data_IF_043102441245
#
_entry.id   IF_043102441245
#
_cell.length_a   1.000
_cell.length_b   1.000
_cell.length_c   1.000
_cell.angle_alpha   90.00
_cell.angle_beta   90.00
_cell.angle_gamma   90.00
#
_symmetry.space_group_name_H-M   'P 1'
#
loop_
_entity.id
_entity.type
_entity.pdbx_description
1 polymer ?
#
# COMPACT_ATOMS: atom_id res chain seq x y z
N UNK A 1 -8.52 17.81 0.29
CA UNK A 1 -7.91 17.38 1.09
C UNK A 1 -6.55 16.85 0.27
N UNK A 2 -5.18 17.17 0.83
CA UNK A 2 -4.12 16.46 0.89
C UNK A 2 -4.16 15.34 1.92
N UNK A 3 -3.72 14.55 1.58
CA UNK A 3 -3.98 13.32 2.48
C UNK A 3 -2.25 12.62 2.89
N UNK A 4 -2.09 12.04 3.89
CA UNK A 4 -0.63 11.97 3.87
C UNK A 4 -0.66 10.20 3.97
N UNK A 5 0.82 10.12 3.50
CA UNK A 5 0.90 8.41 3.23
C UNK A 5 0.68 7.51 4.58
N UNK A 6 0.94 8.53 6.03
CA UNK A 6 0.24 8.27 7.38
C UNK A 6 -0.79 8.10 7.39
N UNK A 7 -1.51 9.06 6.60
CA UNK A 7 -3.18 9.36 7.05
C UNK A 7 -4.07 8.26 5.92
N UNK A 8 -3.31 8.26 4.84
CA UNK A 8 -3.72 6.81 4.05
C UNK A 8 -3.66 5.53 4.92
N UNK A 9 -2.51 5.33 5.53
CA UNK A 9 -2.13 4.12 6.20
C UNK A 9 -3.11 4.03 7.68
N UNK A 10 -3.52 4.92 8.05
CA UNK A 10 -4.04 5.34 9.32
C UNK A 10 -5.55 4.81 8.60
N UNK A 11 -6.43 5.16 7.88
CA UNK A 11 -7.66 4.89 7.49
C UNK A 11 -7.55 3.56 7.13
N UNK A 12 -6.80 2.66 6.30
CA UNK A 12 -6.67 1.60 5.86
C UNK A 12 -6.50 0.78 7.27
N UNK A 13 -5.46 1.05 8.03
CA UNK A 13 -5.59 0.12 9.07
C UNK A 13 -6.62 0.19 10.07
N UNK A 14 -7.68 1.23 10.21
CA UNK A 14 -9.07 0.96 10.98
C UNK A 14 -9.79 -0.52 9.99
N UNK A 15 -9.47 -0.72 9.05
CA UNK A 15 -10.35 -1.93 8.50
C UNK A 15 -9.17 -2.92 8.30
N UNK A 16 -8.37 -3.15 8.88
CA UNK A 16 -6.78 -4.00 8.35
C UNK A 16 -6.96 -4.19 6.75
N UNK A 17 -7.18 -3.15 5.96
CA UNK A 17 -7.14 -3.47 4.28
C UNK A 17 -8.45 -2.97 4.02
N UNK A 18 -7.90 -2.46 3.07
CA UNK A 18 -9.24 -1.66 1.91
C UNK A 18 -8.85 -1.86 0.63
N UNK A 19 -9.89 -2.07 -0.47
CA UNK A 19 -10.05 -1.64 -1.81
C UNK A 19 -9.64 -0.33 -2.13
N UNK A 20 -8.90 -0.13 -3.40
CA UNK A 20 -8.88 1.57 -3.97
C UNK A 20 -10.46 2.35 -3.68
N UNK A 21 -11.30 1.64 -4.05
CA UNK A 21 -12.71 2.32 -3.51
C UNK A 21 -13.33 2.29 -2.52
N UNK A 22 -13.02 1.45 -1.79
CA UNK A 22 -13.28 2.05 -0.41
C UNK A 22 -12.76 3.03 0.31
N UNK A 23 -11.01 3.10 -0.20
CA UNK A 23 -10.28 3.79 0.68
C UNK A 23 -11.10 4.86 -0.01
N UNK A 24 -11.13 5.50 -1.28
CA UNK A 24 -11.86 6.83 -2.10
C UNK A 24 -12.95 7.14 -1.10
N UNK A 25 -13.89 6.38 -0.63
CA UNK A 25 -14.61 6.35 -0.16
C UNK A 25 -15.09 6.79 1.53
N UNK A 26 -14.12 6.14 1.95
CA UNK A 26 -13.79 6.04 3.48
C UNK A 26 -13.11 7.73 3.76
N UNK A 27 -11.98 8.08 2.49
CA UNK A 27 -11.88 9.56 2.78
C UNK A 27 -12.86 10.78 2.24
N UNK A 28 -13.58 10.09 1.56
CA UNK A 28 -14.70 11.33 1.11
C UNK A 28 -15.78 11.45 2.02
N UNK A 29 -16.01 10.39 2.82
CA UNK A 29 -17.05 10.61 3.98
C UNK A 29 -16.21 11.52 5.07
N UNK A 30 -14.81 10.83 4.82
CA UNK A 30 -14.33 11.81 6.44
C UNK A 30 -13.91 13.35 5.99
N UNK A 31 -13.79 13.54 4.79
CA UNK A 31 -13.66 15.01 4.38
C UNK A 31 -15.18 15.78 4.55
N UNK A 32 -16.17 15.43 4.05
CA UNK A 32 -17.78 15.64 4.07
C UNK A 32 -17.74 15.93 5.59
N UNK A 33 -17.36 15.18 6.70
CA UNK A 33 -17.79 15.04 7.82
C UNK A 33 -16.42 16.54 8.58
N UNK A 34 -15.51 16.80 8.20
CA UNK A 34 -14.57 17.56 8.45
C UNK A 34 -15.12 18.75 8.01
N UNK A 35 -14.72 19.32 6.67
CA UNK A 35 -15.38 20.46 6.20
C UNK A 35 -16.27 20.57 5.24
N UNK A 36 -17.27 19.23 4.76
CA UNK A 36 -18.38 19.25 3.82
C UNK A 36 -17.78 19.32 2.45
N UNK A 37 -16.67 19.00 2.49
CA UNK A 37 -15.33 18.99 1.44
C UNK A 37 -15.30 17.13 1.02
N UNK A 38 -15.30 17.21 -0.25
CA UNK A 38 -14.79 16.09 -1.12
C UNK A 38 -13.01 15.60 -1.28
N UNK A 39 -13.00 14.65 -1.18
CA UNK A 39 -11.46 14.36 -1.90
C UNK A 39 -11.28 14.57 -3.18
N UNK A 40 -10.07 15.07 -3.94
CA UNK A 40 -9.84 15.19 -5.03
C UNK A 40 -9.25 13.85 -5.42
N UNK A 41 -9.56 12.97 -6.02
CA UNK A 41 -9.38 11.75 -6.94
C UNK A 41 -7.94 11.79 -7.83
N UNK A 42 -7.73 12.86 -8.13
CA UNK A 42 -6.15 12.84 -8.69
C UNK A 42 -5.26 13.07 -8.17
N UNK A 43 -5.35 14.02 -6.87
CA UNK A 43 -4.47 13.80 -5.71
C UNK A 43 -4.37 12.73 -4.96
N UNK A 44 -5.34 11.74 -4.53
CA UNK A 44 -5.49 10.78 -3.73
C UNK A 44 -5.18 9.87 -4.80
N UNK A 45 -5.47 9.41 -5.87
CA UNK A 45 -4.17 8.76 -6.67
C UNK A 45 -2.55 8.78 -6.62
N UNK A 46 -2.43 10.02 -6.47
CA UNK A 46 -1.09 9.99 -6.68
C UNK A 46 -0.30 10.00 -5.48
N UNK A 47 -1.17 10.72 -4.17
CA UNK A 47 -0.62 10.05 -3.02
C UNK A 47 -0.63 8.51 -2.65
N UNK A 48 -1.82 7.77 -2.65
CA UNK A 48 -1.82 6.44 -2.87
C UNK A 48 -0.38 5.61 -3.68
N UNK A 49 0.21 5.82 -4.98
CA UNK A 49 1.26 5.59 -5.70
C UNK A 49 2.46 6.04 -4.99
N UNK A 50 2.45 7.55 -4.84
CA UNK A 50 3.62 7.64 -3.57
C UNK A 50 3.79 6.95 -2.64
N UNK A 51 2.69 6.55 -1.79
CA UNK A 51 2.50 5.50 -0.50
C UNK A 51 3.34 4.02 -1.07
N UNK A 52 2.91 3.81 -1.99
CA UNK A 52 3.24 2.03 -2.39
C UNK A 52 4.86 2.31 -2.84
N UNK A 53 5.19 3.18 -3.55
CA UNK A 53 6.64 3.51 -4.00
C UNK A 53 7.52 3.78 -3.20
N UNK A 54 7.06 4.06 -1.56
CA UNK A 54 7.63 4.42 -0.25
C UNK A 54 7.15 3.35 0.32
N UNK A 55 6.74 1.99 0.58
CA UNK A 55 6.41 1.09 1.42
C UNK A 55 4.96 1.70 2.36
N UNK A 56 4.94 2.94 2.26
CA UNK A 56 3.80 3.58 3.02
C UNK A 56 2.59 2.86 3.12
N UNK A 57 2.15 1.91 2.18
CA UNK A 57 1.43 1.24 1.54
C UNK A 57 1.37 0.27 1.40
N UNK A 58 0.87 -1.35 1.12
CA UNK A 58 1.61 -2.85 0.18
C UNK A 58 0.16 -2.81 -0.31
N UNK A 59 0.23 -3.35 -1.65
CA UNK A 59 -0.96 -3.85 -2.13
C UNK A 59 -1.08 -5.65 -2.10
N UNK A 60 -1.83 -5.47 -1.71
CA UNK A 60 -2.02 -7.20 -1.43
C UNK A 60 -3.03 -7.86 -2.39
N UNK A 61 -3.31 -8.61 -3.13
CA UNK A 61 -4.65 -9.51 -4.15
C UNK A 61 -4.86 -10.62 -2.95
N UNK A 62 -5.49 -10.58 -1.92
CA UNK A 62 -6.10 -11.87 -1.34
C UNK A 62 -6.23 -13.23 -2.12
N UNK A 63 -5.97 -14.49 -1.91
CA UNK A 63 -5.66 -15.72 -2.68
C UNK A 63 -7.26 -15.70 -2.13
N UNK A 64 -8.38 -15.82 -3.65
CA UNK A 64 -9.58 -16.09 -3.70
C UNK A 64 -10.26 -16.75 -2.45
N UNK A 65 -10.70 -16.51 -1.16
CA UNK A 65 -11.72 -18.14 -0.33
C UNK A 65 -12.32 -18.72 -1.60
N UNK A 66 -11.90 -20.44 -1.75
CA UNK A 66 -12.24 -20.99 -2.93
C UNK A 66 -14.08 -20.81 -3.18
N UNK A 67 -13.76 -20.58 -4.10
CA UNK A 67 -15.14 -19.99 -4.73
C UNK A 67 -15.07 -19.02 -5.52
N UNK A 68 -15.44 -19.53 -7.13
CA UNK A 68 -15.28 -18.69 -7.84
C UNK A 68 -13.95 -17.78 -8.89
N UNK A 69 -13.11 -17.89 -9.44
CA UNK A 69 -12.19 -17.19 -10.43
C UNK A 69 -13.36 -17.54 -11.26
N UNK A 70 -14.34 -15.83 -11.49
CA UNK A 70 -14.35 -15.35 -12.56
C UNK A 70 -13.94 -15.18 -13.83
N UNK A 71 -13.31 -15.98 -14.81
CA UNK A 71 -12.61 -15.85 -15.64
C UNK A 71 -12.06 -13.90 -15.85
N UNK A 72 -10.98 -13.83 -15.63
CA UNK A 72 -10.44 -12.05 -16.37
C UNK A 72 -10.31 -13.17 -17.86
N UNK A 73 -11.75 -12.05 -18.37
CA UNK A 73 -11.53 -12.03 -19.68
C UNK A 73 -11.08 -10.80 -20.62
N UNK A 74 -9.95 -10.49 -20.86
CA UNK A 74 -9.45 -9.54 -21.26
C UNK A 74 -10.27 -8.58 -22.32
N UNK A 75 -10.15 -7.09 -21.90
CA UNK A 75 -10.03 -6.47 -23.03
C UNK A 75 -9.89 -5.32 -22.65
N UNK A 76 -9.15 -4.44 -23.11
CA UNK A 76 -8.21 -2.89 -23.50
C UNK A 76 -6.85 -2.51 -22.54
N UNK A 77 -5.52 -2.32 -22.92
CA UNK A 77 -4.68 -2.00 -22.23
C UNK A 77 -5.01 -0.08 -21.91
N UNK A 78 -5.20 -0.33 -20.78
CA UNK A 78 -4.82 0.92 -19.72
C UNK A 78 -4.50 0.09 -18.33
N UNK A 79 -3.49 0.19 -18.23
CA UNK A 79 -2.33 -0.17 -16.61
C UNK A 79 -3.06 1.24 -16.10
N UNK A 80 -4.07 0.91 -15.34
CA UNK A 80 -4.82 1.95 -14.29
C UNK A 80 -4.74 1.08 -13.14
N UNK A 81 -3.94 0.63 -12.80
CA UNK A 81 -3.50 0.57 -11.51
C UNK A 81 -3.70 -0.61 -10.35
N UNK A 82 -4.76 -1.39 -10.83
CA UNK A 82 -5.17 -2.54 -9.35
C UNK A 82 -6.52 -3.25 -9.93
N UNK A 83 -6.54 -4.66 -9.88
CA UNK A 83 -7.55 -5.39 -9.86
C UNK A 83 -8.80 -4.38 -8.50
N UNK A 84 -10.32 -5.11 -8.91
CA UNK A 84 -11.33 -4.27 -7.75
C UNK A 84 -11.14 -5.36 -6.87
N UNK A 85 -10.33 -6.17 -6.76
CA UNK A 85 -10.10 -6.80 -5.74
C UNK A 85 -8.89 -6.94 -4.83
N UNK A 86 -8.43 -6.12 -5.04
CA UNK A 86 -6.42 -5.76 -4.56
C UNK A 86 -6.92 -4.87 -3.36
N UNK A 87 -6.43 -5.23 -2.18
CA UNK A 87 -6.38 -4.80 -1.19
C UNK A 87 -5.01 -3.95 -0.86
N UNK A 88 -5.19 -2.32 -0.37
CA UNK A 88 -4.25 -1.53 0.40
C UNK A 88 -4.44 -2.20 1.83
N UNK A 89 -2.88 -2.30 2.48
CA UNK A 89 -2.81 -2.21 3.45
C UNK A 89 -1.43 -1.20 4.06
N UNK A 90 -1.64 -1.37 5.39
CA UNK A 90 -0.82 -0.01 6.32
C UNK A 90 0.54 -0.88 6.25
N UNK A 91 1.77 -0.31 5.16
CA UNK A 91 2.84 -0.82 5.39
C UNK A 91 3.89 -0.61 6.27
N UNK A 92 5.34 -1.16 5.77
CA UNK A 92 6.15 -1.09 6.86
C UNK A 92 6.22 0.28 7.08
N UNK A 93 6.65 1.25 5.85
CA UNK A 93 7.34 2.95 7.03
C UNK A 93 6.15 3.68 7.38
N UNK A 94 5.18 3.06 7.36
CA UNK A 94 4.17 3.52 7.87
C UNK A 94 3.92 4.04 9.12
N UNK A 95 3.66 5.15 9.89
CA UNK A 95 3.54 5.42 10.93
C UNK A 95 1.71 5.80 10.83
N UNK A 96 0.74 4.94 10.85
CA UNK A 96 -0.85 5.06 10.65
C UNK A 96 -0.80 6.41 11.92
N UNK A 97 -1.62 7.49 10.81
CA UNK A 97 -2.66 8.50 11.66
C UNK A 97 -3.71 8.08 11.26
N UNK A 98 -4.91 8.17 12.20
CA UNK A 98 -6.20 8.09 11.79
C UNK A 98 -6.75 9.63 12.11
N UNK A 99 -7.26 10.43 10.72
CA UNK A 99 -7.87 11.72 10.80
C UNK A 99 -8.60 11.82 11.78
N UNK A 100 -8.70 12.82 12.70
CA UNK A 100 -10.08 13.21 13.60
C UNK A 100 -11.31 12.84 13.10
N UNK A 101 -11.56 13.55 12.02
CA UNK A 101 -12.88 12.43 11.33
C UNK A 101 -13.44 11.46 10.80
N UNK A 102 -12.45 11.01 10.26
CA UNK A 102 -12.11 9.64 9.77
C UNK A 102 -12.36 8.36 11.01
N UNK A 103 -12.26 8.53 12.65
CA UNK A 103 -12.88 7.48 13.41
C UNK A 103 -13.89 6.79 13.49
N UNK A 104 -15.08 7.36 12.94
CA UNK A 104 -16.07 6.81 12.98
C UNK A 104 -16.84 6.16 11.75
N UNK A 105 -15.57 6.79 10.35
CA UNK A 105 -15.63 5.69 9.11
C UNK A 105 -16.18 4.00 8.96
N UNK A 106 -15.58 3.42 9.79
CA UNK A 106 -16.00 2.15 9.99
C UNK A 106 -17.28 1.77 10.34
N UNK A 107 -18.13 2.54 10.85
CA UNK A 107 -19.28 2.67 11.13
C UNK A 107 -20.28 2.77 10.44
N UNK A 108 -19.98 3.89 9.63
CA UNK A 108 -20.77 4.48 7.93
C UNK A 108 -20.38 3.41 7.26
N UNK A 109 -19.18 2.83 6.38
CA UNK A 109 -19.45 2.55 5.23
C UNK A 109 -20.00 1.08 5.08
N UNK A 110 -20.41 0.14 6.81
CA UNK A 110 -20.78 -1.19 7.02
C UNK A 110 -19.42 -2.04 5.88
N UNK A 111 -18.22 -1.27 6.19
CA UNK A 111 -16.92 -2.57 5.50
C UNK A 111 -16.47 -3.27 7.37
N UNK A 112 -16.47 -4.78 6.81
CA UNK A 112 -16.24 -5.46 8.09
C UNK A 112 -14.59 -5.42 8.15
N UNK A 113 -14.00 -5.13 8.78
CA UNK A 113 -12.64 -5.56 9.03
C UNK A 113 -11.75 -6.63 8.91
N UNK A 114 -10.92 -6.28 7.85
CA UNK A 114 -10.44 -7.56 7.59
C UNK A 114 -8.90 -8.20 8.07
N UNK A 115 -8.23 -9.22 7.79
CA UNK A 115 -6.86 -9.78 8.55
C UNK A 115 -6.38 -10.85 7.77
N UNK A 116 -5.67 -9.65 6.40
CA UNK A 116 -4.61 -10.34 5.01
C UNK A 116 -3.92 -11.17 6.18
N UNK A 117 -3.14 -12.44 5.74
CA UNK A 117 -2.75 -12.81 5.87
C UNK A 117 -0.99 -12.31 5.95
N UNK A 118 -0.47 -12.57 6.99
CA UNK A 118 1.21 -11.85 7.47
C UNK A 118 1.78 -12.51 6.73
N UNK A 119 2.14 -13.78 6.10
CA UNK A 119 3.43 -14.44 4.92
C UNK A 119 3.09 -13.88 4.19
N UNK A 120 1.76 -14.26 3.64
CA UNK A 120 1.72 -13.80 1.75
C UNK A 120 1.72 -12.24 1.78
N UNK A 121 1.48 -11.73 2.91
CA UNK A 121 1.63 -10.13 2.78
C UNK A 121 3.24 -9.76 2.20
N UNK A 122 3.80 -10.26 3.29
CA UNK A 122 4.97 -10.10 3.39
C UNK A 122 6.09 -10.60 2.24
N UNK A 123 5.47 -12.14 1.46
CA UNK A 123 6.45 -12.08 0.39
C UNK A 123 5.62 -11.17 -0.85
N UNK A 124 4.55 -11.01 -1.07
CA UNK A 124 4.19 -9.78 -1.82
C UNK A 124 4.90 -8.69 -1.83
N UNK A 125 5.11 -7.99 -0.80
CA UNK A 125 5.97 -6.99 -0.33
C UNK A 125 7.58 -7.31 -0.90
N UNK A 126 8.19 -8.27 -0.40
CA UNK A 126 9.56 -8.67 -1.09
C UNK A 126 9.51 -9.21 -2.19
N UNK A 127 8.42 -9.38 -2.92
CA UNK A 127 8.86 -9.59 -4.87
C UNK A 127 8.42 -8.01 -5.04
N UNK A 128 7.75 -7.75 -4.63
CA UNK A 128 7.94 -5.85 -5.17
C UNK A 128 8.91 -4.97 -4.80
N UNK A 129 9.66 -5.48 -3.85
CA UNK A 129 10.91 -4.78 -3.01
C UNK A 129 12.16 -5.67 -4.06
N UNK A 130 12.23 -6.41 -4.06
CA UNK A 130 13.49 -7.15 -4.91
C UNK A 130 13.45 -6.67 -6.70
N UNK A 131 12.22 -6.02 -7.51
CA UNK A 131 11.79 -5.42 -8.48
C UNK A 131 12.49 -3.94 -7.89
N UNK A 132 11.81 -3.56 -7.31
CA UNK A 132 12.34 -1.89 -6.97
C UNK A 132 13.96 -1.98 -6.68
N UNK A 133 14.41 -2.88 -5.75
CA UNK A 133 15.99 -3.11 -5.78
C UNK A 133 16.92 -3.07 -7.35
N UNK A 134 16.35 -4.12 -7.94
CA UNK A 134 17.09 -4.31 -9.68
C UNK A 134 17.02 -3.29 -10.06
N UNK A 135 15.62 -2.70 -10.28
CA UNK A 135 15.24 -1.35 -11.15
C UNK A 135 16.22 0.00 -10.45
N UNK A 136 16.48 0.47 -9.47
CA UNK A 136 17.77 1.39 -8.52
C UNK A 136 18.65 0.72 -9.04
N UNK A 137 19.22 -0.18 -8.26
CA UNK A 137 20.67 -0.62 -9.45
C UNK A 137 20.75 -0.22 -10.89
N UNK A 138 19.93 -1.15 -11.29
CA UNK A 138 20.37 -0.76 -13.05
C UNK A 138 20.30 0.69 -13.75
N UNK A 139 19.35 1.39 -12.55
CA UNK A 139 19.24 2.68 -13.19
C UNK A 139 20.42 3.56 -12.64
N UNK A 140 21.51 3.25 -11.34
CA UNK A 140 22.47 3.98 -10.58
C UNK A 140 21.91 4.70 -9.59
N UNK A 141 20.58 4.83 -9.53
CA UNK A 141 19.97 5.79 -8.54
C UNK A 141 20.34 5.36 -7.07
N UNK A 142 21.31 5.90 -6.56
CA UNK A 142 22.09 6.05 -5.17
C UNK A 142 21.30 6.31 -4.29
N UNK A 143 20.31 7.14 -4.68
CA UNK A 143 19.73 7.92 -3.61
C UNK A 143 18.14 7.31 -3.46
N UNK A 144 17.61 6.01 -4.17
CA UNK A 144 17.19 5.04 -4.52
C UNK A 144 17.20 3.79 -3.89
N UNK A 145 18.75 3.68 -3.75
CA UNK A 145 19.69 2.37 -3.18
C UNK A 145 19.59 2.63 -1.88
N UNK A 146 19.98 4.20 -1.49
CA UNK A 146 19.74 4.02 -0.12
C UNK A 146 18.38 3.88 0.82
N UNK A 147 17.66 4.59 0.51
CA UNK A 147 15.96 4.62 0.71
C UNK A 147 16.08 2.80 0.69
N UNK A 148 16.01 2.47 -0.38
CA UNK A 148 15.85 0.75 -0.26
C UNK A 148 16.69 -0.16 1.09
N UNK A 149 17.67 0.43 1.62
CA UNK A 149 18.25 0.03 2.12
C UNK A 149 17.56 -0.28 3.98
N UNK A 150 17.17 1.36 4.17
CA UNK A 150 16.62 1.44 4.97
C UNK A 150 15.07 0.64 5.15
N UNK A 151 14.50 0.91 4.23
CA UNK A 151 12.99 -0.40 3.92
C UNK A 151 12.89 -1.55 4.04
N UNK A 152 14.44 -2.23 3.78
CA UNK A 152 14.29 -3.62 4.24
C UNK A 152 14.51 -4.14 5.43
N UNK A 153 14.90 -3.05 6.46
CA UNK A 153 15.09 -3.41 7.98
C UNK A 153 13.25 -3.40 8.00
N UNK A 154 13.09 -2.09 8.05
CA UNK A 154 11.46 -2.30 8.12
C UNK A 154 10.52 -3.32 7.64
N UNK A 155 10.61 -3.61 6.68
CA UNK A 155 10.41 -4.86 6.10
C UNK A 155 10.48 -6.07 7.16
N UNK A 156 11.40 -6.52 6.76
CA UNK A 156 12.01 -7.60 8.21
C UNK A 156 11.44 -7.35 9.62
N UNK A 157 11.66 -6.82 10.13
CA UNK A 157 10.45 -5.98 11.53
C UNK A 157 9.08 -6.19 11.23
N UNK A 158 8.37 -6.07 9.66
CA UNK A 158 7.09 -5.79 9.78
C UNK A 158 6.25 -7.22 9.45
N UNK A 159 7.43 -7.98 8.43
CA UNK A 159 6.80 -9.58 7.90
C UNK A 159 8.00 -10.80 8.03
N UNK A 160 7.43 -11.76 8.44
CA UNK A 160 8.88 -12.93 8.87
C UNK A 160 9.14 -13.26 7.07
N UNK A 161 9.92 -12.55 6.69
CA UNK A 161 10.67 -12.44 5.29
C UNK A 161 12.12 -12.30 5.81
N UNK A 162 12.93 -12.88 4.50
CA UNK A 162 14.12 -12.67 4.67
C UNK A 162 15.06 -11.78 3.29
N UNK A 163 15.81 -10.51 3.90
CA UNK A 163 16.09 -9.37 2.85
C UNK A 163 17.53 -9.55 2.89
N UNK A 164 18.44 -10.16 3.07
CA UNK A 164 20.05 -10.28 3.23
C UNK A 164 20.77 -10.05 2.14
N UNK A 165 20.40 -10.88 1.38
CA UNK A 165 20.65 -10.71 -0.34
C UNK A 165 20.54 -9.47 -0.79
N UNK A 166 19.21 -8.90 -0.84
CA UNK A 166 19.32 -7.64 -1.64
C UNK A 166 19.92 -6.58 -0.51
N UNK A 167 20.02 -6.62 0.84
CA UNK A 167 20.90 -5.36 1.24
C UNK A 167 22.31 -5.75 0.92
N UNK A 168 23.10 -6.79 1.26
CA UNK A 168 24.24 -7.41 0.11
C UNK A 168 24.00 -6.38 -1.09
N UNK A 169 23.33 -7.11 -1.85
CA UNK A 169 23.36 -5.58 -3.76
C UNK A 169 23.49 -4.84 -3.49
N UNK A 170 22.29 -3.82 -2.35
CA UNK A 170 22.88 -2.58 -2.40
C UNK A 170 23.68 -2.06 -2.03
N UNK A 171 24.53 -2.63 -1.09
CA UNK A 171 25.43 -2.23 -0.49
C UNK A 171 26.84 -2.11 -1.32
N UNK A 172 27.00 -3.19 -2.03
CA UNK A 172 27.63 -3.09 -3.02
C UNK A 172 27.47 -2.10 -4.01
N UNK A 173 26.17 -1.66 -4.53
CA UNK A 173 26.12 -1.13 -5.36
C UNK A 173 26.06 0.63 -5.03
N UNK A 174 26.12 0.88 -3.44
CA UNK A 174 26.63 2.39 -2.52
C UNK A 174 28.11 2.45 -2.51
N UNK A 175 28.99 1.14 -2.75
CA UNK A 175 30.48 1.59 -2.86
C UNK A 175 31.22 1.69 -4.26
#
# INVERSE_FOLDING_TARGET
MDVTADELAGVVDLFGGLTRAELERALSEAAFRADGTSVDEAVLETGVEDALESFALVAYEPEAADGESVGSDMADGRTDGGSESELLVAGPTAFPIVPDAAEDVPHILDVEPRRPNRNALGETAREQFVADVTAAIDAGDADRCERLLDVSYDLEAWAPIDLATERDRLTEALE
#
